data_IF_855490218628
#
_entry.id   IF_855490218628
#
_cell.length_a   1.000
_cell.length_b   1.000
_cell.length_c   1.000
_cell.angle_alpha   90.00
_cell.angle_beta   90.00
_cell.angle_gamma   90.00
#
_symmetry.space_group_name_H-M   'P 1'
#
loop_
_entity.id
_entity.type
_entity.pdbx_description
1 polymer ?
#
# COMPACT_ATOMS: atom_id res chain seq x y z
N UNK A 1 30.76 -16.58 -30.16
CA UNK A 1 30.49 -16.95 -28.65
C UNK A 1 30.41 -18.18 -27.95
N UNK A 2 31.14 -19.20 -27.89
CA UNK A 2 30.89 -20.70 -27.57
C UNK A 2 31.68 -21.66 -27.19
N UNK A 3 32.90 -20.92 -27.14
CA UNK A 3 34.40 -21.23 -26.66
C UNK A 3 34.56 -21.28 -24.82
N UNK A 4 33.60 -20.88 -24.27
CA UNK A 4 33.87 -20.71 -22.73
C UNK A 4 33.45 -21.83 -21.65
N UNK A 5 33.25 -23.24 -22.22
CA UNK A 5 32.24 -23.90 -21.62
C UNK A 5 33.02 -25.59 -21.87
N UNK A 6 33.39 -25.48 -21.35
CA UNK A 6 34.40 -26.88 -21.57
C UNK A 6 34.45 -27.62 -19.94
N UNK A 7 33.64 -27.16 -19.17
CA UNK A 7 32.81 -28.40 -18.51
C UNK A 7 31.48 -28.23 -18.08
N UNK A 8 30.54 -29.29 -17.81
CA UNK A 8 29.41 -29.60 -18.35
C UNK A 8 28.61 -29.03 -17.01
N UNK A 9 28.93 -28.14 -16.32
CA UNK A 9 28.93 -27.47 -15.00
C UNK A 9 28.19 -26.10 -15.90
N UNK A 10 26.90 -25.27 -15.04
CA UNK A 10 26.68 -24.06 -15.62
C UNK A 10 27.80 -23.14 -14.61
N UNK A 11 28.29 -21.93 -15.32
CA UNK A 11 29.27 -20.72 -14.74
C UNK A 11 28.35 -20.84 -13.49
N UNK A 12 29.50 -19.83 -12.14
CA UNK A 12 28.88 -19.40 -11.32
C UNK A 12 27.97 -18.41 -11.61
N UNK A 13 26.89 -17.53 -10.64
CA UNK A 13 26.03 -16.90 -11.53
C UNK A 13 26.80 -15.40 -11.65
N UNK A 14 26.23 -14.49 -12.66
CA UNK A 14 26.98 -13.40 -13.14
C UNK A 14 27.34 -12.59 -11.87
N UNK A 15 26.41 -12.45 -11.36
CA UNK A 15 26.99 -11.80 -9.35
C UNK A 15 27.52 -11.94 -8.79
N UNK A 16 28.09 -13.14 -9.06
CA UNK A 16 29.11 -13.65 -8.33
C UNK A 16 30.56 -12.82 -8.23
N UNK A 17 30.53 -12.50 -9.09
CA UNK A 17 31.48 -11.40 -9.32
C UNK A 17 31.95 -10.48 -8.14
N UNK A 18 30.77 -9.40 -8.14
CA UNK A 18 30.45 -8.65 -6.90
C UNK A 18 30.99 -9.40 -5.26
N UNK A 19 31.16 -10.26 -5.32
CA UNK A 19 31.65 -11.05 -4.00
C UNK A 19 33.23 -11.26 -3.89
N UNK A 20 33.56 -10.81 -5.01
CA UNK A 20 35.42 -12.42 -5.22
C UNK A 20 36.31 -10.40 -4.71
N UNK A 21 35.72 -9.06 -5.12
CA UNK A 21 36.55 -7.85 -4.97
C UNK A 21 36.54 -7.69 -3.27
N UNK A 22 35.61 -8.41 -1.90
CA UNK A 22 35.76 -8.13 -1.44
C UNK A 22 36.44 -9.06 0.00
N UNK A 23 37.15 -9.57 -0.67
CA UNK A 23 38.08 -11.54 -0.56
C UNK A 23 39.73 -11.20 -0.28
N UNK A 24 40.04 -9.91 -0.41
CA UNK A 24 41.90 -10.18 -0.49
C UNK A 24 42.50 -9.14 0.65
N UNK A 25 41.80 -9.35 1.88
CA UNK A 25 42.49 -9.01 3.03
C UNK A 25 42.39 -9.85 4.22
N UNK A 26 43.46 -10.93 3.54
CA UNK A 26 43.97 -11.55 5.04
C UNK A 26 44.16 -10.82 5.50
N UNK A 27 44.07 -10.76 7.01
CA UNK A 27 44.41 -10.28 8.39
C UNK A 27 43.87 -10.14 10.13
N UNK A 28 44.47 -11.25 10.30
CA UNK A 28 44.12 -11.59 11.73
C UNK A 28 44.41 -10.31 12.81
N UNK A 29 42.99 -9.44 13.45
CA UNK A 29 43.21 -8.10 14.00
C UNK A 29 41.83 -8.08 14.43
N UNK A 30 42.21 -7.66 16.19
CA UNK A 30 41.18 -7.98 17.27
C UNK A 30 40.39 -6.76 17.05
N UNK A 31 39.38 -7.54 17.30
CA UNK A 31 37.47 -7.34 17.42
C UNK A 31 37.21 -5.86 17.92
N UNK A 32 38.24 -4.92 18.19
CA UNK A 32 37.56 -3.08 18.64
C UNK A 32 38.39 -1.89 17.95
N UNK A 33 39.26 -2.09 17.08
CA UNK A 33 39.50 -1.16 16.48
C UNK A 33 38.61 -0.93 15.04
N UNK A 34 37.63 -2.09 14.84
CA UNK A 34 37.40 -2.33 13.25
C UNK A 34 35.99 -1.27 12.76
N UNK A 35 35.86 -0.31 13.98
CA UNK A 35 34.84 0.47 13.10
C UNK A 35 35.41 2.13 13.48
N UNK A 36 36.76 2.48 13.65
CA UNK A 36 37.66 4.07 13.74
C UNK A 36 38.43 3.89 12.22
N UNK A 37 38.59 3.11 11.49
CA UNK A 37 39.83 3.16 10.33
C UNK A 37 39.06 2.89 9.55
N UNK A 38 37.41 2.86 8.88
CA UNK A 38 36.55 2.53 7.85
C UNK A 38 36.48 3.97 7.47
N UNK A 39 37.34 4.00 5.75
CA UNK A 39 37.13 4.84 4.64
C UNK A 39 35.86 3.71 4.32
N UNK A 40 34.30 4.63 4.19
CA UNK A 40 33.18 3.83 3.83
C UNK A 40 32.88 4.32 2.32
N UNK A 41 33.72 3.34 0.92
CA UNK A 41 33.27 2.88 -0.31
C UNK A 41 31.83 1.57 0.50
N UNK A 42 31.23 1.85 0.97
CA UNK A 42 29.98 1.02 0.96
C UNK A 42 28.84 1.45 -0.38
N UNK A 43 29.13 0.87 -1.32
CA UNK A 43 28.33 0.53 -2.33
C UNK A 43 26.63 0.72 -1.69
N UNK A 44 26.06 2.23 -2.05
CA UNK A 44 24.46 2.28 -1.88
C UNK A 44 23.85 1.17 -3.07
N UNK A 45 23.13 0.45 -2.51
CA UNK A 45 22.67 -0.15 -3.84
C UNK A 45 20.82 0.61 -3.94
N UNK A 46 20.37 0.95 -4.92
CA UNK A 46 18.93 1.27 -5.14
C UNK A 46 18.06 -0.12 -6.00
N UNK A 47 17.18 -0.41 -4.98
CA UNK A 47 16.34 -1.51 -5.45
C UNK A 47 15.58 -1.12 -6.34
N UNK A 48 15.01 -0.50 -6.30
CA UNK A 48 14.34 0.50 -7.45
C UNK A 48 14.91 0.92 -8.94
N UNK A 49 15.85 0.80 -8.85
CA UNK A 49 16.61 1.25 -10.07
C UNK A 49 17.58 0.11 -10.86
N UNK A 50 17.86 -1.05 -9.66
CA UNK A 50 18.50 -1.95 -9.83
C UNK A 50 20.32 -1.62 -10.04
N UNK A 51 20.79 -0.87 -9.03
CA UNK A 51 22.07 -0.11 -9.85
C UNK A 51 22.87 0.47 -8.19
N UNK A 52 24.19 0.36 -8.76
CA UNK A 52 24.60 0.64 -7.68
C UNK A 52 24.76 2.46 -7.63
N UNK A 53 24.60 2.98 -6.39
CA UNK A 53 24.71 4.62 -6.16
C UNK A 53 26.40 4.54 -5.53
N UNK A 54 26.85 5.96 -5.78
CA UNK A 54 27.48 6.52 -5.40
C UNK A 54 27.35 7.50 -4.18
N UNK A 55 27.57 7.87 -2.63
CA UNK A 55 27.56 8.57 -1.53
C UNK A 55 27.10 9.67 -2.06
N UNK A 56 26.09 10.74 -1.83
CA UNK A 56 26.41 11.73 -2.51
C UNK A 56 27.04 12.90 -1.55
N UNK A 57 28.52 13.50 -2.33
CA UNK A 57 29.39 14.57 -2.08
C UNK A 57 28.72 15.82 -1.51
N UNK A 58 27.46 15.70 -1.84
CA UNK A 58 26.50 17.35 -1.61
C UNK A 58 25.53 17.07 -0.91
N UNK A 59 25.03 16.95 0.18
CA UNK A 59 23.71 17.95 1.01
C UNK A 59 22.21 16.59 0.17
N UNK A 60 22.44 16.20 -0.11
CA UNK A 60 21.10 15.45 -1.03
C UNK A 60 20.38 14.02 0.15
N UNK A 61 19.50 14.87 0.47
CA UNK A 61 18.49 13.61 1.35
C UNK A 61 18.44 12.63 1.04
N UNK A 62 18.42 12.14 0.03
CA UNK A 62 17.58 10.49 -0.28
C UNK A 62 18.59 9.69 0.45
N UNK A 63 19.94 9.73 0.49
CA UNK A 63 20.29 8.54 1.08
C UNK A 63 21.17 8.85 2.22
N UNK A 64 20.67 9.17 3.51
CA UNK A 64 21.34 9.50 4.66
C UNK A 64 21.93 7.87 5.20
N UNK A 65 22.79 7.87 6.32
CA UNK A 65 23.04 6.67 6.62
C UNK A 65 21.66 6.16 7.56
N UNK A 66 20.57 6.94 7.90
CA UNK A 66 19.26 6.68 8.67
C UNK A 66 18.41 5.86 7.64
N UNK A 67 18.38 5.93 6.27
CA UNK A 67 17.43 5.56 5.45
C UNK A 67 18.02 4.35 4.38
N UNK A 68 19.26 4.35 4.48
CA UNK A 68 19.76 2.97 3.38
C UNK A 68 20.72 1.84 4.41
N UNK A 69 20.05 0.58 4.77
CA UNK A 69 20.54 -0.51 5.57
C UNK A 69 21.81 -0.65 4.59
N UNK A 70 22.75 -0.99 5.37
CA UNK A 70 23.77 -1.26 4.83
C UNK A 70 23.85 -3.16 4.36
N UNK A 71 23.83 -2.91 3.18
CA UNK A 71 23.91 -5.02 2.47
C UNK A 71 25.07 -5.13 2.16
N UNK A 72 25.73 -6.39 2.40
CA UNK A 72 26.87 -6.55 1.56
C UNK A 72 26.62 -7.66 0.07
N UNK A 73 26.57 -6.98 -0.70
CA UNK A 73 26.39 -7.61 -1.83
C UNK A 73 24.58 -7.22 -2.63
N UNK A 74 24.13 -7.81 -3.73
CA UNK A 74 23.02 -7.32 -4.09
C UNK A 74 21.58 -7.97 -3.51
N UNK A 75 20.54 -7.45 -2.86
CA UNK A 75 19.52 -7.95 -2.15
C UNK A 75 19.16 -9.08 -2.90
N UNK A 76 18.65 -10.22 -1.77
CA UNK A 76 18.28 -11.03 -1.95
C UNK A 76 16.85 -11.36 -2.95
N UNK A 77 16.39 -12.41 -3.70
CA UNK A 77 16.00 -12.43 -4.96
C UNK A 77 14.60 -12.10 -4.06
N UNK A 78 13.67 -11.34 -4.23
CA UNK A 78 12.11 -11.53 -4.13
C UNK A 78 11.74 -12.64 -3.68
N UNK A 79 11.11 -12.73 -2.96
CA UNK A 79 10.37 -13.94 -2.23
C UNK A 79 9.04 -14.61 -3.19
N UNK A 80 9.28 -15.79 -3.52
CA UNK A 80 8.72 -16.31 -4.18
C UNK A 80 6.65 -16.30 -3.68
N UNK A 81 5.89 -15.22 -5.08
CA UNK A 81 4.88 -15.71 -4.43
C UNK A 81 3.76 -17.10 -4.59
N UNK A 82 4.34 -17.50 -5.33
CA UNK A 82 3.86 -18.94 -6.15
C UNK A 82 4.46 -19.75 -4.54
N UNK A 83 3.35 -21.01 -4.76
CA UNK A 83 3.66 -22.09 -4.08
C UNK A 83 4.91 -22.80 -4.69
N UNK A 84 5.92 -23.39 -3.52
CA UNK A 84 7.33 -23.68 -4.12
C UNK A 84 7.86 -25.08 -3.46
N UNK A 85 8.47 -25.91 -4.50
CA UNK A 85 8.37 -27.49 -4.15
C UNK A 85 9.97 -27.26 -3.38
N UNK A 86 10.09 -27.52 -1.89
CA UNK A 86 11.13 -27.63 -1.66
C UNK A 86 10.90 -29.95 -1.06
N UNK A 87 12.51 -30.64 -1.40
CA UNK A 87 12.55 -31.83 -1.29
C UNK A 87 11.34 -32.53 -1.44
N UNK A 88 10.74 -32.13 -2.68
CA UNK A 88 9.29 -33.02 -2.93
C UNK A 88 7.49 -32.33 -1.81
N UNK A 89 8.05 -31.58 -0.94
CA UNK A 89 6.87 -30.50 -0.20
C UNK A 89 6.74 -29.62 -0.97
N UNK A 90 5.21 -29.47 -1.33
CA UNK A 90 5.22 -28.36 -2.02
C UNK A 90 4.67 -27.24 -0.69
N UNK A 91 4.96 -26.38 -0.74
CA UNK A 91 4.78 -25.22 0.58
C UNK A 91 4.32 -24.10 -0.31
N UNK A 92 2.95 -23.94 0.48
CA UNK A 92 1.90 -22.87 0.21
C UNK A 92 2.15 -21.34 0.52
N UNK A 93 2.60 -20.45 0.16
CA UNK A 93 2.88 -19.14 0.48
C UNK A 93 1.85 -18.70 1.03
N UNK A 94 0.42 -18.56 0.85
CA UNK A 94 -0.67 -17.99 1.13
C UNK A 94 -1.72 -18.98 2.27
N UNK A 95 -1.77 -18.35 3.75
CA UNK A 95 -2.16 -19.12 4.47
C UNK A 95 -3.65 -19.70 4.17
N UNK A 96 -3.80 -20.63 3.74
CA UNK A 96 -5.73 -21.28 3.47
C UNK A 96 -6.56 -21.79 4.86
N UNK A 97 -7.78 -20.76 5.00
CA UNK A 97 -7.95 -21.49 6.01
C UNK A 97 -8.61 -22.98 6.52
N UNK A 98 -7.60 -23.45 6.44
CA UNK A 98 -7.81 -25.00 6.44
C UNK A 98 -9.57 -25.40 7.09
N UNK A 99 -9.98 -26.25 6.03
CA UNK A 99 -11.46 -26.45 6.09
C UNK A 99 -11.66 -27.51 6.90
N UNK A 100 -12.81 -27.36 7.70
CA UNK A 100 -13.40 -28.48 8.92
C UNK A 100 -13.65 -29.63 8.27
N UNK A 101 -13.46 -31.09 8.96
CA UNK A 101 -13.68 -32.32 8.77
C UNK A 101 -15.52 -32.19 8.31
N UNK A 102 -16.20 -32.64 7.52
CA UNK A 102 -17.76 -33.14 7.39
C UNK A 102 -18.32 -33.13 8.93
N UNK A 103 -17.68 -34.50 9.78
CA UNK A 103 -18.00 -35.17 10.63
C UNK A 103 -18.03 -33.79 11.95
N UNK A 104 -17.35 -32.73 11.56
CA UNK A 104 -16.71 -31.31 12.44
C UNK A 104 -17.32 -30.60 12.63
N UNK A 105 -18.18 -30.14 11.28
CA UNK A 105 -18.87 -29.25 10.88
C UNK A 105 -20.22 -28.96 11.81
N UNK A 106 -20.40 -27.85 11.97
CA UNK A 106 -21.63 -27.82 13.19
C UNK A 106 -22.65 -26.89 12.29
N UNK A 107 -22.22 -26.24 11.32
CA UNK A 107 -23.15 -25.37 10.92
C UNK A 107 -23.08 -25.58 8.96
N UNK A 108 -24.14 -24.91 8.16
CA UNK A 108 -24.75 -24.90 6.80
C UNK A 108 -23.28 -24.07 6.36
N UNK A 109 -22.35 -24.38 5.11
CA UNK A 109 -21.31 -23.61 4.55
C UNK A 109 -22.54 -22.62 3.25
N UNK A 110 -23.55 -23.29 2.68
CA UNK A 110 -24.12 -22.65 2.14
C UNK A 110 -24.91 -22.02 2.64
N UNK A 111 -25.19 -21.33 3.82
CA UNK A 111 -25.75 -20.14 4.57
C UNK A 111 -25.56 -19.26 4.53
N UNK A 112 -25.76 -17.95 5.12
CA UNK A 112 -25.38 -16.84 5.65
C UNK A 112 -24.25 -17.49 6.94
N UNK A 113 -23.31 -17.06 6.70
CA UNK A 113 -22.27 -17.42 7.80
C UNK A 113 -22.67 -16.65 8.88
N UNK A 114 -23.05 -15.20 8.49
CA UNK A 114 -23.10 -14.24 10.17
C UNK A 114 -24.51 -14.71 10.97
N UNK A 115 -25.88 -15.62 10.29
CA UNK A 115 -26.70 -16.04 10.71
C UNK A 115 -26.49 -17.20 11.49
N UNK A 116 -26.03 -17.90 11.16
CA UNK A 116 -25.00 -19.38 12.02
C UNK A 116 -24.20 -18.82 12.62
N UNK A 117 -23.21 -17.98 12.67
CA UNK A 117 -22.10 -17.67 13.61
C UNK A 117 -23.25 -17.39 14.85
N UNK A 118 -24.11 -16.68 14.69
CA UNK A 118 -25.22 -16.07 15.66
C UNK A 118 -26.16 -18.04 16.43
N UNK A 119 -26.43 -18.29 15.56
CA UNK A 119 -26.82 -19.72 16.18
C UNK A 119 -25.86 -20.47 16.43
N UNK A 120 -24.59 -20.68 16.25
CA UNK A 120 -23.59 -21.32 17.15
C UNK A 120 -23.20 -20.56 18.22
N UNK A 121 -23.16 -19.96 18.44
CA UNK A 121 -22.84 -18.30 19.51
C UNK A 121 -24.33 -18.58 20.64
N UNK A 122 -25.34 -18.90 20.20
CA UNK A 122 -26.39 -19.19 21.03
C UNK A 122 -25.93 -20.67 22.07
N UNK A 123 -25.95 -21.75 21.04
CA UNK A 123 -25.61 -22.82 21.36
C UNK A 123 -23.73 -22.90 22.11
N UNK A 124 -23.33 -21.85 21.76
CA UNK A 124 -22.04 -21.80 22.92
C UNK A 124 -22.53 -21.58 24.13
N UNK A 125 -23.57 -20.99 24.02
CA UNK A 125 -23.65 -20.12 25.77
C UNK A 125 -24.27 -20.72 26.38
N UNK A 126 -25.24 -21.62 25.89
CA UNK A 126 -25.85 -22.72 26.78
C UNK A 126 -25.42 -23.85 27.09
N UNK A 127 -24.35 -24.21 26.06
CA UNK A 127 -23.49 -25.62 26.77
C UNK A 127 -22.42 -24.90 27.62
N UNK A 128 -22.05 -23.98 28.18
CA UNK A 128 -21.30 -22.82 28.77
C UNK A 128 -21.91 -22.84 30.01
N UNK A 129 -23.33 -22.16 30.10
CA UNK A 129 -24.02 -22.56 31.22
C UNK A 129 -24.61 -24.03 31.63
N UNK A 130 -24.74 -24.62 30.56
CA UNK A 130 -25.01 -26.05 31.43
C UNK A 130 -23.34 -26.93 32.01
N UNK A 131 -22.27 -26.39 31.57
CA UNK A 131 -21.38 -27.02 32.60
C UNK A 131 -21.01 -26.04 33.28
N UNK A 132 -21.50 -24.71 33.97
CA UNK A 132 -21.62 -24.34 35.01
C UNK A 132 -22.22 -25.03 36.26
N UNK A 133 -23.80 -25.31 35.62
CA UNK A 133 -24.46 -25.75 36.33
C UNK A 133 -24.06 -27.27 36.88
N UNK A 134 -23.39 -27.98 36.32
CA UNK A 134 -22.89 -29.51 36.23
C UNK A 134 -21.57 -28.92 37.54
N UNK A 135 -20.53 -28.28 37.36
CA UNK A 135 -19.60 -28.04 37.94
C UNK A 135 -20.57 -27.43 39.79
N UNK A 136 -21.19 -27.05 39.02
CA UNK A 136 -22.10 -25.99 40.92
C UNK A 136 -22.56 -27.25 41.39
N UNK A 137 -23.46 -28.24 40.54
CA UNK A 137 -24.25 -29.24 41.14
C UNK A 137 -23.47 -30.52 41.43
N UNK A 138 -22.14 -30.75 41.14
CA UNK A 138 -20.84 -31.33 41.19
C UNK A 138 -21.09 -32.99 40.56
N UNK A 139 -21.89 -32.76 39.39
CA UNK A 139 -22.09 -33.92 38.41
C UNK A 139 -20.89 -34.98 37.62
N UNK A 140 -20.70 -35.76 37.67
CA UNK A 140 -19.63 -35.98 36.34
C UNK A 140 -19.68 -36.03 34.98
N UNK A 141 -20.25 -35.66 34.43
CA UNK A 141 -20.74 -35.43 33.05
C UNK A 141 -19.81 -34.50 32.42
N UNK A 142 -19.32 -33.52 33.20
CA UNK A 142 -18.31 -32.21 32.93
C UNK A 142 -17.27 -32.51 31.48
N UNK A 143 -17.04 -33.64 31.39
CA UNK A 143 -15.98 -34.37 30.08
C UNK A 143 -16.13 -33.95 28.79
N UNK A 144 -18.30 -34.60 28.64
CA UNK A 144 -18.64 -34.80 27.28
C UNK A 144 -19.01 -32.85 27.24
N UNK A 145 -19.88 -32.35 27.88
CA UNK A 145 -19.70 -31.33 27.76
C UNK A 145 -18.78 -30.30 27.70
N UNK A 146 -17.74 -30.69 27.98
CA UNK A 146 -16.38 -29.73 27.17
C UNK A 146 -15.98 -29.81 25.77
N UNK A 147 -16.14 -31.62 26.28
CA UNK A 147 -15.59 -31.43 24.17
C UNK A 147 -16.60 -31.17 23.14
N UNK A 148 -18.04 -31.00 23.98
CA UNK A 148 -19.08 -30.01 23.04
C UNK A 148 -18.16 -28.21 22.74
N UNK A 149 -18.08 -28.10 23.41
CA UNK A 149 -17.91 -26.55 24.16
C UNK A 149 -16.99 -26.42 23.16
N UNK A 150 -15.36 -27.12 23.19
CA UNK A 150 -14.07 -26.89 22.53
C UNK A 150 -14.53 -26.85 20.74
N UNK A 151 -15.65 -28.35 20.35
CA UNK A 151 -16.34 -28.71 19.64
C UNK A 151 -17.10 -27.08 18.85
N UNK A 152 -17.85 -26.38 19.57
CA UNK A 152 -18.63 -25.40 18.86
C UNK A 152 -17.54 -23.99 18.64
N UNK A 153 -16.74 -23.94 19.77
CA UNK A 153 -15.65 -23.03 19.68
C UNK A 153 -15.20 -23.27 18.41
N UNK A 154 -14.31 -24.31 18.30
CA UNK A 154 -13.53 -24.05 17.03
C UNK A 154 -14.38 -23.87 15.50
N UNK A 155 -15.73 -24.69 15.73
CA UNK A 155 -16.85 -23.90 14.50
C UNK A 155 -16.90 -22.10 14.72
N UNK A 156 -16.80 -21.77 15.54
CA UNK A 156 -16.65 -20.19 15.64
C UNK A 156 -15.87 -19.51 15.01
N UNK A 157 -14.25 -20.33 16.04
CA UNK A 157 -13.38 -19.28 15.00
C UNK A 157 -13.32 -19.86 13.57
N UNK A 158 -13.51 -20.79 13.04
CA UNK A 158 -13.71 -21.42 11.68
C UNK A 158 -14.56 -20.59 10.83
N UNK A 159 -15.77 -19.88 11.46
CA UNK A 159 -16.56 -19.08 10.36
C UNK A 159 -15.81 -17.78 10.74
N UNK A 160 -15.03 -17.51 11.63
CA UNK A 160 -14.64 -15.79 11.68
C UNK A 160 -13.51 -16.11 10.91
N UNK A 161 -13.05 -17.00 10.64
CA UNK A 161 -11.71 -16.54 9.69
C UNK A 161 -12.10 -16.90 8.04
N UNK A 162 -13.17 -17.22 7.88
CA UNK A 162 -14.16 -17.14 6.47
C UNK A 162 -14.20 -16.04 6.64
N UNK A 163 -15.04 -15.38 7.64
CA UNK A 163 -15.67 -13.85 7.68
C UNK A 163 -14.32 -13.42 7.16
N UNK A 164 -12.73 -13.13 8.17
CA UNK A 164 -11.95 -12.47 7.77
C UNK A 164 -11.69 -12.21 6.15
N UNK A 165 -11.77 -12.99 5.51
CA UNK A 165 -11.56 -12.81 4.23
C UNK A 165 -12.47 -11.32 3.26
N UNK A 166 -13.69 -11.99 3.49
CA UNK A 166 -14.60 -11.12 3.42
C UNK A 166 -14.52 -9.33 3.64
N UNK A 167 -14.35 -9.62 4.75
CA UNK A 167 -13.92 -8.53 5.76
C UNK A 167 -13.05 -7.54 5.08
N UNK A 168 -11.47 -8.07 4.75
CA UNK A 168 -10.73 -7.86 3.87
C UNK A 168 -11.02 -7.12 2.64
N UNK A 169 -11.82 -7.87 2.04
CA UNK A 169 -12.35 -7.34 0.56
C UNK A 169 -13.49 -5.82 0.28
N UNK A 170 -14.02 -6.01 1.73
CA UNK A 170 -14.91 -4.78 2.27
C UNK A 170 -14.17 -3.64 2.50
N UNK A 171 -13.06 -3.77 3.20
CA UNK A 171 -11.92 -2.88 3.51
C UNK A 171 -11.42 -1.84 2.43
N UNK A 172 -11.12 -2.51 1.44
CA UNK A 172 -10.30 -2.25 0.17
C UNK A 172 -11.23 -1.74 -0.70
N UNK A 173 -12.71 -2.31 -0.72
CA UNK A 173 -13.55 -1.33 -1.42
C UNK A 173 -13.91 -0.22 -0.72
N UNK A 174 -14.04 -0.19 0.53
CA UNK A 174 -13.97 0.98 1.50
C UNK A 174 -13.39 2.20 1.07
N UNK A 175 -12.19 1.64 1.12
CA UNK A 175 -10.67 2.24 0.94
C UNK A 175 -10.77 3.10 -0.50
N UNK A 176 -11.35 2.15 -1.78
CA UNK A 176 -11.14 2.99 -3.40
C UNK A 176 -12.61 3.84 -3.37
N UNK A 177 -13.62 3.45 -2.77
CA UNK A 177 -14.42 4.65 -2.76
C UNK A 177 -14.18 5.64 -1.86
N UNK A 178 -13.18 5.99 -0.85
CA UNK A 178 -12.84 7.25 -0.52
C UNK A 178 -11.75 7.99 -1.04
N UNK A 179 -11.36 7.04 -1.74
CA UNK A 179 -9.94 7.65 -2.72
C UNK A 179 -10.45 8.33 -3.95
N UNK A 180 -12.37 7.36 -4.32
CA UNK A 180 -12.68 8.26 -5.57
C UNK A 180 -13.85 8.97 -5.07
N UNK A 181 -14.25 9.57 -3.85
CA UNK A 181 -14.73 10.66 -3.38
C UNK A 181 -13.62 12.11 -3.66
N UNK A 182 -12.35 11.35 -3.20
CA UNK A 182 -11.39 12.64 -2.85
C UNK A 182 -11.01 13.25 -3.81
N UNK A 183 -11.00 12.41 -5.25
CA UNK A 183 -10.45 13.15 -6.27
C UNK A 183 -11.40 13.44 -6.74
N UNK A 184 -12.84 12.95 -7.25
CA UNK A 184 -13.84 14.11 -7.33
C UNK A 184 -13.86 15.47 -6.84
N UNK A 185 -13.76 15.56 -5.65
CA UNK A 185 -13.58 16.92 -4.81
C UNK A 185 -12.44 17.43 -5.01
N UNK A 186 -11.16 16.99 -5.26
CA UNK A 186 -10.10 17.54 -6.18
C UNK A 186 -10.60 18.42 -7.34
N UNK A 187 -11.24 17.80 -8.12
CA UNK A 187 -11.79 18.02 -9.53
C UNK A 187 -12.58 19.05 -9.73
N UNK A 188 -13.38 19.36 -8.50
CA UNK A 188 -14.61 19.98 -8.50
C UNK A 188 -13.98 21.32 -7.50
N UNK A 189 -12.88 21.09 -7.22
CA UNK A 189 -12.05 22.35 -6.72
C UNK A 189 -11.57 22.95 -8.31
N UNK A 190 -10.64 22.07 -8.54
CA UNK A 190 -9.75 22.85 -9.94
C UNK A 190 -11.09 23.78 -10.91
N UNK A 191 -12.01 23.00 -10.98
CA UNK A 191 -13.32 23.39 -11.94
C UNK A 191 -13.72 24.95 -11.65
N UNK A 192 -13.65 24.95 -10.02
CA UNK A 192 -14.21 26.07 -9.22
C UNK A 192 -13.19 27.19 -9.66
N UNK A 193 -11.57 26.72 -9.49
CA UNK A 193 -10.60 27.83 -9.53
C UNK A 193 -10.62 27.91 -10.77
N UNK A 194 -10.79 27.62 -11.96
CA UNK A 194 -10.89 27.71 -13.53
C UNK A 194 -12.15 28.49 -13.45
N UNK A 195 -12.90 28.23 -13.20
CA UNK A 195 -14.32 29.40 -13.03
C UNK A 195 -14.38 30.76 -12.50
N UNK A 196 -13.54 30.93 -11.84
CA UNK A 196 -12.94 32.02 -11.06
C UNK A 196 -12.22 33.19 -11.52
N UNK A 197 -10.96 32.45 -12.61
CA UNK A 197 -9.80 32.76 -13.29
C UNK A 197 -10.96 33.08 -14.24
N UNK A 198 -11.44 32.24 -14.98
CA UNK A 198 -11.94 33.16 -16.25
C UNK A 198 -13.52 33.88 -16.19
N UNK A 199 -14.09 34.14 -14.82
CA UNK A 199 -14.45 35.50 -14.49
C UNK A 199 -13.76 36.88 -14.47
N UNK A 200 -12.20 36.47 -13.74
CA UNK A 200 -11.58 37.52 -13.76
C UNK A 200 -11.08 38.05 -14.66
N UNK A 201 -10.35 37.27 -15.97
CA UNK A 201 -9.88 37.81 -16.99
C UNK A 201 -11.79 38.46 -17.72
N UNK A 202 -12.59 38.21 -17.45
CA UNK A 202 -13.40 38.73 -18.43
C UNK A 202 -13.87 40.22 -17.60
N UNK A 203 -13.85 40.38 -16.38
CA UNK A 203 -14.04 41.53 -15.61
C UNK A 203 -12.61 42.26 -16.05
N UNK A 204 -11.73 42.10 -15.99
CA UNK A 204 -10.49 42.52 -16.26
C UNK A 204 -10.48 43.35 -18.45
N UNK A 205 -10.77 42.81 -19.24
CA UNK A 205 -10.90 42.79 -20.29
C UNK A 205 -12.36 44.03 -20.73
N UNK A 206 -13.33 43.75 -20.04
CA UNK A 206 -14.22 44.55 -19.89
C UNK A 206 -14.28 45.76 -19.41
N UNK A 207 -13.51 45.97 -18.65
CA UNK A 207 -12.74 46.89 -17.58
C UNK A 207 -12.05 47.58 -18.27
N UNK A 208 -10.79 47.05 -19.24
CA UNK A 208 -9.85 48.05 -20.43
C UNK A 208 -10.56 47.98 -21.71
N UNK A 209 -11.88 47.72 -22.00
CA UNK A 209 -12.19 47.96 -23.23
C UNK A 209 -13.01 49.31 -22.83
N UNK A 210 -13.96 49.82 -21.87
CA UNK A 210 -14.40 50.59 -20.99
C UNK A 210 -13.57 51.85 -20.81
N UNK A 211 -12.32 51.46 -20.33
CA UNK A 211 -11.06 52.31 -19.98
C UNK A 211 -10.88 53.18 -21.42
N UNK A 212 -10.64 52.27 -22.95
CA UNK A 212 -10.32 52.60 -24.12
C UNK A 212 -11.23 53.73 -24.78
N UNK A 213 -12.43 53.30 -24.35
CA UNK A 213 -13.74 54.35 -24.79
C UNK A 213 -13.60 55.38 -24.33
N UNK A 214 -13.36 56.13 -23.50
CA UNK A 214 -12.80 57.30 -22.50
C UNK A 214 -12.10 58.17 -23.07
N UNK A 215 -11.17 57.80 -23.73
CA UNK A 215 -9.38 58.53 -24.05
C UNK A 215 -10.04 59.05 -25.71
N UNK A 216 -10.81 58.93 -26.35
CA UNK A 216 -11.13 59.16 -27.71
C UNK A 216 -12.88 60.48 -28.06
N UNK A 217 -12.63 61.25 -26.92
CA UNK A 217 -13.39 62.77 -27.33
C UNK A 217 -13.28 63.74 -26.45
N UNK A 218 -12.00 64.27 -26.67
CA UNK A 218 -11.50 65.18 -26.21
C UNK A 218 -9.90 65.98 -27.01
N UNK A 219 -9.96 66.19 -28.90
CA UNK A 219 -9.68 67.22 -28.98
C UNK A 219 -10.32 67.55 -30.34
N UNK A 220 -10.84 68.03 -31.16
CA UNK A 220 -11.38 68.35 -32.31
C UNK A 220 -12.49 69.50 -32.43
N UNK A 221 -12.06 70.13 -32.20
CA UNK A 221 -12.91 71.45 -32.87
C UNK A 221 -13.47 72.04 -33.61
N UNK A 222 -14.61 72.55 -33.84
CA UNK A 222 -14.99 73.66 -35.09
C UNK A 222 -16.22 74.45 -34.87
N UNK A 223 -16.22 75.38 -35.11
CA UNK A 223 -17.26 76.85 -34.78
C UNK A 223 -18.37 77.02 -35.44
N UNK A 224 -19.03 76.80 -34.62
CA UNK A 224 -20.59 77.14 -36.01
C UNK A 224 -20.80 78.65 -35.91
N UNK A 225 -20.57 78.99 -37.29
CA UNK A 225 -20.56 80.58 -37.37
C UNK A 225 -22.44 80.81 -37.24
N UNK A 226 -22.90 81.95 -36.86
CA UNK A 226 -23.98 82.43 -37.41
C UNK A 226 -23.96 82.37 -38.36
N UNK A 227 -25.54 82.17 -39.18
CA UNK A 227 -26.12 82.74 -40.13
C UNK A 227 -27.58 83.30 -39.86
N UNK A 228 -27.66 85.04 -39.74
CA UNK A 228 -29.11 85.22 -40.20
C UNK A 228 -29.40 85.19 -41.35
N UNK A 229 -30.19 85.08 -41.92
CA UNK A 229 -30.90 84.76 -43.14
C UNK A 229 -32.59 85.22 -42.87
N UNK A 230 -33.20 85.95 -43.06
CA UNK A 230 -34.85 86.56 -43.11
C UNK A 230 -35.59 85.17 -44.36
N UNK A 231 -36.68 85.50 -44.14
CA UNK A 231 -37.74 85.74 -45.15
C UNK A 231 -39.35 84.66 -44.29
N UNK A 232 -40.36 85.17 -44.24
CA UNK A 232 -41.09 85.95 -45.01
C UNK A 232 -41.87 86.64 -43.57
#
# INVERSE_FOLDING_TARGET
MADKYVSGYPPPPYYFQEYVDAGEEEGHVEARHLLSGMKPPYSIYDVTENAHVQPPIDGSEKYSGKTCQLMLGRPPPVPLKSNYNVFGINHQVERRVEDLDSDELLYDVKKNLKNEFIKLFKKYKESFFDLFDDIVNNRRDDKTKIKMLIKVHVNLFHILAKLRYHQGVNNVINILKVQLKRRQIAIDKMKLSLLRIYCYINFVQENFSSARAIEEDDEGGSPKRRRKLTVQ
#
